data_IF_092447078657
#
_entry.id   IF_092447078657
#
_cell.length_a   1.000
_cell.length_b   1.000
_cell.length_c   1.000
_cell.angle_alpha   90.00
_cell.angle_beta   90.00
_cell.angle_gamma   90.00
#
_symmetry.space_group_name_H-M   'P 1'
#
loop_
_entity.id
_entity.type
_entity.pdbx_description
1 polymer ?
#
# COMPACT_ATOMS: atom_id res chain seq x y z
N UNK A 1 -36.38 81.31 -4.31
CA UNK A 1 -35.76 81.21 -2.69
C UNK A 1 -35.22 79.77 -2.73
N UNK A 2 -34.30 79.28 -2.21
CA UNK A 2 -33.18 78.22 -2.46
C UNK A 2 -33.70 77.33 -1.63
N UNK A 3 -33.70 75.87 -1.83
CA UNK A 3 -33.91 75.07 -0.82
C UNK A 3 -32.27 74.49 -0.72
N UNK A 4 -31.20 74.27 0.12
CA UNK A 4 -30.38 73.98 0.50
C UNK A 4 -30.69 73.07 1.97
N UNK A 5 -30.60 72.07 1.86
CA UNK A 5 -30.71 70.60 2.80
C UNK A 5 -29.19 70.92 3.26
N UNK A 6 -29.08 71.25 4.94
CA UNK A 6 -27.80 71.23 5.86
C UNK A 6 -27.71 69.20 6.07
N UNK A 7 -26.49 68.69 5.71
CA UNK A 7 -26.46 67.42 6.54
C UNK A 7 -26.21 67.36 7.87
N UNK A 8 -27.07 66.43 8.51
CA UNK A 8 -27.22 66.38 9.99
C UNK A 8 -25.91 65.46 10.69
N UNK A 9 -25.24 65.79 11.92
CA UNK A 9 -24.92 65.28 13.00
C UNK A 9 -24.85 64.11 12.92
N UNK A 10 -24.35 62.80 12.55
CA UNK A 10 -24.51 61.77 12.60
C UNK A 10 -23.66 61.46 13.99
N UNK A 11 -23.96 61.27 15.02
CA UNK A 11 -23.31 60.84 16.28
C UNK A 11 -22.45 59.39 15.86
N UNK A 12 -20.79 59.57 16.20
CA UNK A 12 -19.64 58.45 16.23
C UNK A 12 -20.11 57.80 17.90
N UNK A 13 -21.10 56.74 17.42
CA UNK A 13 -20.93 55.98 19.02
C UNK A 13 -21.61 54.79 18.17
N UNK A 14 -20.82 53.61 18.60
CA UNK A 14 -20.59 52.00 18.64
C UNK A 14 -19.74 51.52 17.37
N UNK A 15 -18.78 51.47 16.93
CA UNK A 15 -17.62 50.74 16.34
C UNK A 15 -17.08 50.08 17.01
N UNK A 16 -17.05 48.59 17.07
CA UNK A 16 -16.57 47.90 17.71
C UNK A 16 -15.44 47.42 17.76
N UNK A 17 -14.74 46.94 18.94
CA UNK A 17 -13.49 47.52 19.24
C UNK A 17 -12.64 46.49 18.21
N UNK A 18 -12.07 47.31 17.82
CA UNK A 18 -11.22 46.79 16.48
C UNK A 18 -9.77 46.45 17.59
N UNK A 19 -9.42 45.04 17.68
CA UNK A 19 -8.15 44.83 18.26
C UNK A 19 -8.26 43.54 19.02
N UNK A 20 -9.00 42.25 18.79
CA UNK A 20 -8.17 40.76 19.05
C UNK A 20 -7.20 40.35 18.27
N UNK A 21 -6.00 40.54 18.22
CA UNK A 21 -5.06 40.28 17.44
C UNK A 21 -5.39 38.66 17.74
N UNK A 22 -5.75 38.42 16.25
CA UNK A 22 -5.76 36.90 15.74
C UNK A 22 -4.22 35.89 16.25
N UNK A 23 -4.27 35.79 17.25
CA UNK A 23 -3.02 34.66 17.47
C UNK A 23 -2.62 34.25 16.64
N UNK A 24 -1.28 34.21 15.86
CA UNK A 24 -0.86 33.16 14.64
C UNK A 24 -1.27 32.23 15.16
N UNK A 25 -1.68 31.36 13.60
CA UNK A 25 -1.77 30.11 13.79
C UNK A 25 -0.82 29.07 14.77
N UNK A 26 -1.04 28.22 15.44
CA UNK A 26 0.29 28.11 15.90
C UNK A 26 0.77 27.00 14.81
N UNK A 27 2.16 27.20 14.86
CA UNK A 27 3.05 26.48 14.04
C UNK A 27 2.34 24.96 13.15
N UNK A 28 2.03 24.49 12.45
CA UNK A 28 1.71 23.63 11.72
C UNK A 28 2.25 22.37 12.31
N UNK A 29 1.90 21.17 12.74
CA UNK A 29 2.61 20.77 13.90
C UNK A 29 3.16 19.15 12.56
N UNK A 30 4.15 19.16 12.50
CA UNK A 30 5.11 18.08 11.56
C UNK A 30 4.59 17.10 11.76
N UNK A 31 3.60 15.95 11.09
CA UNK A 31 2.86 15.24 11.95
C UNK A 31 3.84 13.97 10.37
N UNK A 32 4.17 13.25 10.70
CA UNK A 32 4.37 11.72 9.90
C UNK A 32 3.56 11.01 10.13
N UNK A 33 2.88 10.18 8.80
CA UNK A 33 2.29 9.41 9.21
C UNK A 33 2.28 7.86 10.18
N UNK A 34 1.88 7.60 11.17
CA UNK A 34 1.98 6.23 12.01
C UNK A 34 2.06 5.38 11.10
N UNK A 35 1.60 4.81 9.87
CA UNK A 35 2.01 4.33 9.14
C UNK A 35 3.36 3.86 8.49
N UNK A 36 3.79 4.86 7.97
CA UNK A 36 5.43 5.21 8.04
C UNK A 36 6.32 4.90 8.72
N UNK A 37 6.29 5.43 10.14
CA UNK A 37 6.92 5.61 11.27
C UNK A 37 7.05 3.91 11.72
N UNK A 38 5.80 3.22 11.67
CA UNK A 38 6.05 1.69 12.08
C UNK A 38 6.75 0.86 10.54
N UNK A 39 6.30 1.13 9.78
CA UNK A 39 7.13 0.45 8.63
C UNK A 39 8.45 0.71 8.43
N UNK A 40 9.11 2.15 9.20
CA UNK A 40 10.15 2.51 8.98
C UNK A 40 11.03 1.91 10.57
N UNK A 41 10.56 1.83 11.33
CA UNK A 41 10.89 1.06 12.79
C UNK A 41 11.13 -0.39 12.60
N UNK A 42 10.22 -1.33 12.28
CA UNK A 42 10.05 -2.65 11.82
C UNK A 42 11.29 -2.97 10.85
N UNK A 43 10.94 -2.43 9.56
CA UNK A 43 11.87 -2.60 8.77
C UNK A 43 13.20 -2.46 9.01
N UNK A 44 13.93 -1.23 9.94
CA UNK A 44 15.37 -1.24 10.82
C UNK A 44 15.60 -2.39 11.92
N UNK A 45 14.65 -3.01 12.66
CA UNK A 45 15.29 -3.97 13.08
C UNK A 45 15.34 -5.36 12.27
N UNK A 46 14.75 -5.40 11.11
CA UNK A 46 14.62 -6.90 10.65
C UNK A 46 15.61 -6.40 9.99
N UNK A 47 16.15 -5.53 8.55
CA UNK A 47 17.11 -5.49 8.17
C UNK A 47 18.44 -5.12 9.19
N UNK A 48 18.58 -4.78 10.36
CA UNK A 48 19.50 -4.83 11.18
C UNK A 48 20.27 -5.70 11.60
N UNK A 49 19.11 -6.75 12.03
CA UNK A 49 19.38 -8.16 12.67
C UNK A 49 20.03 -9.19 11.58
N UNK A 50 19.08 -8.87 10.37
CA UNK A 50 19.38 -9.97 9.06
C UNK A 50 21.18 -9.63 8.34
N UNK A 51 21.41 -8.24 8.73
CA UNK A 51 23.09 -7.83 8.71
C UNK A 51 23.83 -8.00 10.07
N UNK A 52 23.54 -7.99 11.23
CA UNK A 52 24.52 -8.20 12.54
C UNK A 52 24.59 -9.73 13.38
N UNK A 53 23.55 -10.13 12.57
CA UNK A 53 23.26 -11.68 13.36
C UNK A 53 23.64 -12.71 12.46
N UNK A 54 24.80 -13.16 12.75
CA UNK A 54 25.44 -14.28 11.50
C UNK A 54 24.30 -15.54 11.35
N UNK A 55 23.86 -15.91 12.60
CA UNK A 55 22.26 -17.24 12.49
C UNK A 55 21.12 -17.11 12.21
N UNK A 56 20.65 -15.50 11.61
CA UNK A 56 19.37 -15.52 11.77
C UNK A 56 18.63 -15.90 10.06
N UNK A 57 20.03 -16.00 9.09
CA UNK A 57 19.62 -16.43 7.90
C UNK A 57 20.26 -18.27 7.66
N UNK A 58 19.41 -18.70 7.22
CA UNK A 58 19.97 -20.15 6.75
C UNK A 58 19.91 -20.45 5.32
N UNK A 59 20.48 -21.39 4.39
CA UNK A 59 20.29 -21.85 3.16
C UNK A 59 21.54 -21.79 2.67
N UNK A 60 21.44 -21.66 1.31
CA UNK A 60 23.09 -21.57 0.36
C UNK A 60 23.92 -20.53 0.51
N UNK A 61 24.96 -20.05 0.59
CA UNK A 61 25.67 -19.31 1.64
C UNK A 61 25.66 -18.20 0.43
N UNK A 62 25.71 -17.97 -0.77
CA UNK A 62 25.10 -17.36 -1.91
C UNK A 62 24.00 -16.54 -1.33
N UNK A 63 22.75 -16.72 -1.07
CA UNK A 63 21.63 -16.68 -0.99
C UNK A 63 21.87 -15.46 0.04
N UNK A 64 22.55 -16.36 1.47
CA UNK A 64 22.44 -15.57 2.53
C UNK A 64 23.41 -14.34 1.93
N UNK A 65 24.12 -14.34 1.49
CA UNK A 65 25.43 -13.17 0.99
C UNK A 65 24.19 -11.78 0.01
N UNK A 66 23.59 -12.22 -0.54
CA UNK A 66 22.60 -11.60 -1.62
C UNK A 66 22.05 -10.75 -0.19
N UNK A 67 21.03 -11.69 0.36
CA UNK A 67 19.73 -10.58 1.34
C UNK A 67 20.70 -10.17 2.23
N UNK A 68 22.11 -10.20 3.01
CA UNK A 68 22.57 -9.59 3.52
C UNK A 68 22.82 -7.88 2.92
N UNK A 69 23.22 -8.20 1.50
CA UNK A 69 23.90 -7.14 0.71
C UNK A 69 22.48 -6.10 0.62
N UNK A 70 21.33 -6.80 0.13
CA UNK A 70 19.89 -6.03 -0.01
C UNK A 70 19.70 -5.60 1.66
N UNK A 71 19.88 -5.71 2.54
CA UNK A 71 19.40 -5.41 3.88
C UNK A 71 20.51 -4.55 4.34
N UNK A 72 21.41 -4.19 3.84
CA UNK A 72 22.63 -2.97 4.13
C UNK A 72 22.10 -2.41 3.32
N UNK A 73 21.90 -2.43 1.83
CA UNK A 73 20.98 -1.27 1.52
C UNK A 73 19.84 -0.46 1.47
N UNK A 74 18.90 -1.32 2.01
CA UNK A 74 17.79 -0.69 2.94
C UNK A 74 18.07 -0.21 4.25
N UNK A 75 19.12 -0.23 4.69
CA UNK A 75 19.90 0.40 6.52
C UNK A 75 20.06 1.68 5.87
N UNK A 76 21.14 1.75 5.01
CA UNK A 76 22.06 3.12 4.63
C UNK A 76 21.51 4.17 3.44
N UNK A 77 20.39 3.04 2.39
CA UNK A 77 19.80 3.96 1.53
C UNK A 77 18.56 3.78 1.70
N UNK A 78 17.56 2.91 1.86
CA UNK A 78 16.28 2.64 2.15
C UNK A 78 15.47 3.75 3.04
N UNK A 79 15.89 3.27 4.33
CA UNK A 79 15.89 3.80 5.83
C UNK A 79 16.22 5.43 5.70
N UNK A 80 16.87 6.15 5.30
CA UNK A 80 17.37 7.25 5.53
C UNK A 80 16.84 8.11 4.33
N UNK A 81 16.35 7.47 3.02
CA UNK A 81 15.01 8.20 2.02
C UNK A 81 14.07 8.24 2.65
N UNK A 82 13.79 6.96 3.02
CA UNK A 82 12.31 6.73 4.02
C UNK A 82 12.06 8.12 4.55
N UNK A 83 12.81 8.25 5.84
CA UNK A 83 12.69 9.24 6.35
C UNK A 83 12.86 10.62 6.25
N UNK A 84 13.84 11.19 5.25
CA UNK A 84 13.77 12.45 4.92
C UNK A 84 12.64 12.73 3.53
N UNK A 85 12.44 11.70 2.85
CA UNK A 85 10.82 12.17 2.31
C UNK A 85 9.69 12.11 3.24
N UNK A 86 9.74 11.55 3.93
CA UNK A 86 8.57 11.38 5.31
C UNK A 86 8.31 12.78 5.55
N UNK A 87 9.54 13.21 6.15
CA UNK A 87 9.90 14.35 7.02
C UNK A 87 9.38 15.37 5.83
N UNK A 88 9.95 15.65 4.41
CA UNK A 88 9.44 16.73 2.96
C UNK A 88 8.28 16.55 2.89
N UNK A 89 7.40 15.36 3.10
CA UNK A 89 6.11 15.18 2.44
C UNK A 89 5.00 15.42 3.80
N UNK A 90 5.49 15.41 5.40
CA UNK A 90 5.35 16.69 5.96
C UNK A 90 5.19 17.50 6.43
N UNK A 91 6.13 18.67 5.57
CA UNK A 91 6.37 19.67 5.08
C UNK A 91 5.28 20.19 4.00
N UNK A 92 4.50 19.16 3.20
CA UNK A 92 3.92 19.73 1.92
C UNK A 92 4.68 19.34 1.10
N UNK A 93 6.13 18.87 1.15
CA UNK A 93 6.28 18.33 0.00
C UNK A 93 5.77 17.94 -0.93
N UNK A 94 5.63 17.85 -2.14
CA UNK A 94 4.89 17.08 -3.24
C UNK A 94 5.65 15.94 -3.68
N UNK A 95 7.09 16.54 -3.92
CA UNK A 95 7.96 15.79 -4.32
C UNK A 95 8.76 14.52 -3.43
N UNK A 96 8.56 14.91 -2.02
CA UNK A 96 8.85 14.13 -0.95
C UNK A 96 7.56 13.18 -0.37
N UNK A 97 6.41 13.36 -0.79
CA UNK A 97 5.20 12.71 -1.19
C UNK A 97 5.14 11.38 -2.46
N UNK A 98 5.51 11.79 -3.48
CA UNK A 98 5.94 10.87 -4.20
C UNK A 98 7.27 10.12 -3.97
N UNK A 99 8.45 10.59 -3.51
CA UNK A 99 9.58 9.68 -3.43
C UNK A 99 9.48 9.16 -2.20
N UNK A 100 8.75 9.09 -0.78
CA UNK A 100 8.36 8.47 0.10
C UNK A 100 7.74 7.27 -0.12
N UNK A 101 6.29 7.08 -1.49
CA UNK A 101 5.72 6.33 -1.89
C UNK A 101 6.36 5.48 -2.91
N UNK A 102 7.72 6.16 -3.68
CA UNK A 102 8.77 5.12 -4.11
C UNK A 102 9.29 4.64 -3.43
N UNK A 103 10.01 4.85 -2.29
CA UNK A 103 10.95 4.00 -1.32
C UNK A 103 9.87 3.00 -0.64
N UNK A 104 8.70 3.35 -0.25
CA UNK A 104 7.70 2.49 0.10
C UNK A 104 7.41 1.18 -0.76
N UNK A 105 7.38 1.58 -1.94
CA UNK A 105 7.47 0.42 -3.18
C UNK A 105 8.91 -0.48 -3.11
N UNK A 106 9.70 0.29 -3.19
CA UNK A 106 11.15 -0.73 -2.63
C UNK A 106 11.26 -1.14 -1.29
N UNK A 107 10.21 -1.12 -0.22
CA UNK A 107 10.67 -1.54 0.88
C UNK A 107 9.78 -2.80 1.05
N UNK A 108 8.44 -2.86 -0.10
CA UNK A 108 7.60 -3.87 -0.25
C UNK A 108 7.85 -4.93 -0.98
N UNK A 109 8.82 -4.60 -2.46
CA UNK A 109 9.20 -5.74 -2.88
C UNK A 109 10.17 -6.25 -1.94
N UNK A 110 11.35 -5.83 -1.08
CA UNK A 110 12.21 -6.30 -0.50
C UNK A 110 11.54 -7.55 0.88
N UNK A 111 10.40 -6.63 0.88
CA UNK A 111 9.38 -7.34 2.43
C UNK A 111 9.57 -8.64 1.97
N UNK A 112 8.58 -9.19 0.26
CA UNK A 112 7.86 -10.13 -0.45
C UNK A 112 9.17 -11.41 -0.23
N UNK A 113 10.81 -10.78 -0.47
CA UNK A 113 11.85 -11.41 -0.74
C UNK A 113 12.24 -11.77 0.83
N UNK A 114 12.04 -10.99 2.01
CA UNK A 114 12.47 -11.98 3.11
C UNK A 114 11.29 -12.98 3.59
N UNK A 115 10.23 -12.65 3.01
CA UNK A 115 9.30 -13.62 3.21
C UNK A 115 9.61 -14.79 2.70
N UNK A 116 9.73 -14.78 1.49
CA UNK A 116 9.34 -15.67 0.46
C UNK A 116 10.92 -16.70 -0.19
N UNK A 117 11.99 -15.76 0.56
CA UNK A 117 12.95 -16.04 -0.30
C UNK A 117 13.82 -16.28 0.87
N UNK A 118 13.40 -16.37 2.25
CA UNK A 118 14.62 -16.69 3.41
C UNK A 118 13.78 -17.98 3.74
N UNK A 119 14.57 -19.10 4.09
CA UNK A 119 13.81 -20.17 5.42
C UNK A 119 13.41 -19.40 6.76
N UNK A 120 12.34 -20.33 6.53
CA UNK A 120 11.73 -19.71 8.20
C UNK A 120 13.03 -19.52 9.10
N UNK A 121 12.33 -17.92 9.78
CA UNK A 121 13.55 -18.12 11.33
C UNK A 121 13.30 -17.10 12.21
N UNK A 122 13.33 -17.12 13.11
CA UNK A 122 13.01 -16.11 14.12
C UNK A 122 12.66 -14.57 14.34
N UNK A 123 12.47 -14.17 12.63
CA UNK A 123 12.22 -12.54 12.30
C UNK A 123 11.22 -13.05 11.79
N UNK A 124 10.48 -14.26 11.25
CA UNK A 124 9.74 -14.08 10.35
C UNK A 124 8.41 -12.89 10.78
N UNK A 125 8.14 -12.83 11.90
CA UNK A 125 7.09 -11.91 12.36
C UNK A 125 7.33 -10.48 12.33
N UNK A 126 8.28 -10.31 12.14
CA UNK A 126 9.24 -9.01 11.56
C UNK A 126 9.15 -8.63 10.13
N UNK A 127 9.01 -9.88 9.15
CA UNK A 127 8.93 -9.74 7.94
C UNK A 127 7.56 -9.98 7.65
N UNK A 128 6.57 -10.29 8.32
CA UNK A 128 4.94 -10.38 8.24
C UNK A 128 4.91 -9.02 8.77
N UNK A 129 5.35 -8.48 9.50
CA UNK A 129 5.06 -6.56 10.16
C UNK A 129 5.17 -5.71 8.73
N UNK A 130 6.86 -6.01 8.41
CA UNK A 130 6.91 -5.28 7.26
C UNK A 130 6.01 -5.52 6.47
N UNK A 131 5.46 -6.70 5.43
CA UNK A 131 5.32 -6.98 4.35
C UNK A 131 3.51 -6.18 5.04
N UNK A 132 3.09 -6.35 5.47
CA UNK A 132 1.87 -5.27 6.31
C UNK A 132 1.76 -4.25 6.00
N UNK A 133 2.74 -3.65 6.71
CA UNK A 133 3.40 -2.16 6.51
C UNK A 133 3.38 -1.53 5.22
N UNK A 134 4.02 -2.17 4.53
CA UNK A 134 4.33 -1.62 3.39
C UNK A 134 3.56 -1.65 2.22
N UNK A 135 2.26 -2.66 2.16
CA UNK A 135 1.21 -2.55 1.64
C UNK A 135 0.64 -1.45 2.16
N UNK A 136 0.31 -1.43 3.34
CA UNK A 136 -0.84 -0.58 3.79
C UNK A 136 -0.36 0.83 3.49
N UNK A 137 1.41 1.21 3.49
CA UNK A 137 1.87 2.77 3.50
C UNK A 137 1.74 2.42 1.84
N UNK A 138 2.03 1.66 0.74
CA UNK A 138 1.91 2.06 -0.29
C UNK A 138 0.50 2.34 -0.99
N UNK A 139 -0.47 1.70 -0.69
CA UNK A 139 -1.39 1.63 -1.12
C UNK A 139 -2.08 3.06 -0.35
N UNK A 140 -1.66 3.19 1.15
CA UNK A 140 -2.18 5.15 0.92
C UNK A 140 -1.02 5.72 0.22
N UNK A 141 -0.34 5.62 0.13
CA UNK A 141 0.76 6.85 -0.46
C UNK A 141 -0.03 6.67 -2.09
N UNK A 142 0.14 5.54 -2.79
CA UNK A 142 -0.34 5.84 -3.82
C UNK A 142 -1.44 6.41 -4.11
N UNK A 143 -2.76 6.60 -3.15
CA UNK A 143 -3.77 6.98 -3.19
C UNK A 143 -3.67 8.53 -3.04
N UNK A 144 -2.79 8.98 -1.92
CA UNK A 144 -2.86 10.34 -2.35
C UNK A 144 -1.83 11.47 -3.46
N UNK A 145 -0.84 10.36 -3.81
CA UNK A 145 -0.20 10.89 -5.02
C UNK A 145 -1.00 11.02 -6.35
N UNK A 146 -1.87 9.87 -6.12
CA UNK A 146 -3.25 9.79 -7.19
C UNK A 146 -4.33 11.13 -7.23
N UNK A 147 -4.74 11.22 -5.81
CA UNK A 147 -5.51 12.55 -5.25
C UNK A 147 -4.97 13.79 -5.65
N UNK A 148 -3.59 13.32 -5.87
CA UNK A 148 -2.76 15.32 -5.47
C UNK A 148 -2.34 15.72 -6.87
N UNK A 149 -2.39 14.45 -7.98
CA UNK A 149 -2.56 14.34 -9.02
C UNK A 149 -2.93 16.04 -9.88
N UNK A 150 -1.87 16.90 -10.83
CA UNK A 150 -2.15 18.27 -11.17
C UNK A 150 -3.49 17.95 -12.06
N UNK A 151 -4.02 18.87 -12.66
CA UNK A 151 -5.02 18.35 -13.81
C UNK A 151 -4.29 18.81 -15.27
N UNK A 152 -3.82 19.34 -15.36
CA UNK A 152 -3.29 18.96 -16.34
C UNK A 152 -0.88 18.68 -16.48
N UNK A 153 -0.82 17.56 -17.04
CA UNK A 153 1.00 17.45 -17.26
C UNK A 153 1.40 18.84 -18.36
N UNK A 154 2.05 20.21 -17.89
CA UNK A 154 2.70 20.59 -18.91
C UNK A 154 3.40 20.17 -20.42
N UNK A 155 3.76 19.20 -20.09
CA UNK A 155 4.70 17.81 -21.77
C UNK A 155 4.93 17.12 -21.24
N UNK A 156 3.92 16.00 -22.06
CA UNK A 156 4.27 14.19 -21.88
C UNK A 156 5.90 14.27 -21.98
N UNK A 157 7.21 13.22 -21.05
CA UNK A 157 8.43 13.08 -21.23
C UNK A 157 8.45 12.20 -21.76
N UNK A 158 7.79 12.04 -23.34
CA UNK A 158 7.61 10.73 -24.74
C UNK A 158 9.19 10.00 -24.13
N UNK A 159 10.43 10.44 -23.74
CA UNK A 159 11.41 9.05 -23.46
C UNK A 159 11.47 8.84 -22.92
N UNK A 160 10.93 9.12 -21.39
CA UNK A 160 10.62 8.57 -20.14
C UNK A 160 9.48 7.69 -19.86
N UNK A 161 8.45 7.73 -20.93
CA UNK A 161 7.51 6.36 -20.98
C UNK A 161 8.26 5.21 -21.83
N UNK A 162 9.06 5.73 -22.96
CA UNK A 162 9.94 4.64 -23.61
C UNK A 162 10.89 3.81 -22.40
N UNK A 163 11.84 4.84 -22.21
CA UNK A 163 12.91 4.58 -20.97
C UNK A 163 11.99 2.90 -20.32
N UNK A 164 11.18 3.60 -19.77
CA UNK A 164 10.18 2.90 -18.87
C UNK A 164 10.14 1.23 -19.26
N UNK A 165 9.02 1.69 -20.81
CA UNK A 165 8.66 0.59 -21.50
C UNK A 165 9.98 -0.93 -21.96
N UNK A 166 10.99 0.40 -21.99
CA UNK A 166 12.45 -0.46 -22.36
C UNK A 166 12.78 -1.18 -21.03
N UNK A 167 13.14 -0.85 -19.99
CA UNK A 167 13.26 -1.61 -18.84
C UNK A 167 12.37 -2.66 -18.53
N UNK A 168 11.03 -2.53 -18.60
CA UNK A 168 9.84 -3.56 -18.43
C UNK A 168 10.21 -4.77 -19.45
N UNK A 169 10.20 -4.31 -20.69
CA UNK A 169 9.99 -5.44 -21.52
C UNK A 169 11.82 -6.26 -21.37
N UNK A 170 12.64 -5.47 -20.69
CA UNK A 170 14.10 -6.23 -20.55
C UNK A 170 14.19 -7.14 -19.75
N UNK A 171 13.58 -6.56 -18.33
CA UNK A 171 13.44 -7.29 -17.65
C UNK A 171 12.01 -8.63 -17.46
N UNK A 172 11.00 -8.68 -18.41
CA UNK A 172 9.94 -9.56 -18.78
C UNK A 172 10.72 -10.74 -19.13
N UNK A 173 11.57 -10.07 -20.61
CA UNK A 173 12.27 -10.99 -21.55
C UNK A 173 13.22 -11.54 -20.61
N UNK A 174 14.22 -11.53 -19.90
CA UNK A 174 15.18 -11.90 -19.14
C UNK A 174 14.71 -12.74 -18.25
N UNK A 175 12.82 -12.80 -17.61
CA UNK A 175 12.31 -13.91 -16.53
C UNK A 175 12.20 -14.67 -17.63
N UNK A 176 10.81 -14.43 -18.71
CA UNK A 176 10.37 -15.40 -19.63
C UNK A 176 11.49 -16.69 -20.57
N UNK A 177 12.69 -15.82 -20.63
CA UNK A 177 13.89 -16.02 -21.19
C UNK A 177 14.46 -17.40 -20.38
N UNK A 178 14.06 -17.93 -18.75
CA UNK A 178 14.43 -18.86 -18.16
C UNK A 178 13.29 -19.44 -17.70
N UNK A 179 12.23 -18.87 -17.63
CA UNK A 179 10.63 -19.72 -17.13
C UNK A 179 10.38 -20.24 -18.60
N UNK A 180 10.28 -20.01 -19.56
CA UNK A 180 9.79 -20.59 -20.54
C UNK A 180 10.42 -21.49 -21.26
N UNK A 181 11.68 -21.93 -21.44
CA UNK A 181 12.53 -22.88 -21.68
C UNK A 181 12.25 -24.23 -20.18
N UNK A 182 12.34 -24.23 -18.92
CA UNK A 182 12.13 -24.33 -17.87
C UNK A 182 11.05 -25.35 -17.89
N UNK A 183 9.82 -24.88 -18.46
CA UNK A 183 8.36 -25.26 -18.55
C UNK A 183 8.20 -26.18 -20.18
N UNK A 184 9.01 -26.01 -21.03
CA UNK A 184 9.14 -27.35 -21.99
C UNK A 184 10.28 -28.19 -21.70
N UNK A 185 10.73 -28.05 -20.65
CA UNK A 185 11.84 -29.25 -20.73
C UNK A 185 11.47 -30.12 -19.60
N UNK A 186 12.17 -31.42 -19.54
CA UNK A 186 11.74 -32.54 -18.72
C UNK A 186 12.15 -32.34 -17.41
N UNK A 187 13.11 -31.01 -16.51
CA UNK A 187 13.32 -30.64 -15.79
C UNK A 187 12.94 -29.63 -15.24
N UNK A 188 11.69 -28.95 -14.88
CA UNK A 188 11.36 -27.61 -15.34
C UNK A 188 12.17 -27.26 -13.75
N UNK A 189 11.99 -27.49 -12.54
CA UNK A 189 12.98 -27.39 -11.23
C UNK A 189 14.86 -27.26 -11.21
N UNK A 190 15.31 -27.01 -12.20
CA UNK A 190 17.03 -27.32 -12.32
C UNK A 190 17.19 -25.57 -12.65
N UNK A 191 16.23 -24.73 -12.92
CA UNK A 191 16.19 -23.29 -13.35
C UNK A 191 16.75 -23.02 -11.24
N UNK A 192 16.49 -23.83 -10.96
CA UNK A 192 16.19 -23.11 -9.47
C UNK A 192 17.32 -23.36 -8.28
N UNK A 193 18.03 -24.49 -8.81
CA UNK A 193 19.75 -25.20 -8.56
C UNK A 193 20.22 -24.23 -7.71
N UNK A 194 20.95 -24.62 -6.34
CA UNK A 194 21.74 -23.77 -5.62
C UNK A 194 21.17 -22.64 -4.95
N UNK A 195 20.21 -21.82 -5.32
CA UNK A 195 19.08 -20.97 -4.85
C UNK A 195 18.05 -21.23 -3.35
N UNK A 196 18.07 -23.01 -3.15
CA UNK A 196 17.54 -23.59 -1.97
C UNK A 196 16.08 -22.77 -1.94
N UNK A 197 15.54 -22.53 -3.28
CA UNK A 197 14.20 -22.28 -2.98
C UNK A 197 13.19 -23.11 -3.98
N UNK A 198 12.09 -22.88 -3.76
CA UNK A 198 10.88 -24.12 -4.38
C UNK A 198 10.66 -23.28 -5.10
N UNK A 199 10.76 -21.34 -5.34
CA UNK A 199 9.82 -21.36 -6.40
C UNK A 199 10.65 -19.60 -6.88
N UNK A 200 11.23 -19.14 -7.28
CA UNK A 200 11.30 -17.64 -7.48
C UNK A 200 10.70 -16.44 -7.50
N UNK A 201 10.50 -16.20 -6.13
CA UNK A 201 9.71 -14.84 -5.53
C UNK A 201 9.64 -13.62 -6.98
N UNK A 202 10.66 -13.30 -7.27
CA UNK A 202 11.31 -12.10 -8.03
C UNK A 202 10.58 -12.56 -9.47
N UNK A 203 10.35 -13.61 -9.94
CA UNK A 203 9.65 -14.01 -11.53
C UNK A 203 8.07 -13.92 -10.95
N UNK A 204 7.71 -14.31 -9.82
CA UNK A 204 6.35 -14.58 -9.46
C UNK A 204 5.87 -12.70 -9.20
N UNK A 205 6.41 -11.99 -8.35
CA UNK A 205 5.68 -10.40 -8.49
C UNK A 205 5.98 -9.66 -9.58
N UNK A 206 7.43 -10.13 -9.79
CA UNK A 206 7.71 -8.83 -11.45
C UNK A 206 6.49 -9.43 -12.77
N UNK A 207 6.32 -10.35 -13.07
CA UNK A 207 5.79 -10.70 -14.15
C UNK A 207 4.46 -10.61 -13.62
N UNK A 208 3.37 -10.86 -12.55
CA UNK A 208 2.08 -10.62 -12.13
C UNK A 208 2.20 -9.40 -11.93
N UNK A 209 2.98 -8.48 -11.30
CA UNK A 209 2.64 -6.84 -10.87
C UNK A 209 3.10 -6.06 -11.30
N UNK A 210 4.54 -6.14 -11.04
CA UNK A 210 5.62 -4.84 -11.00
C UNK A 210 5.83 -4.24 -12.34
N UNK A 211 5.81 -5.36 -13.74
CA UNK A 211 6.44 -5.28 -14.84
C UNK A 211 5.07 -4.73 -15.43
N UNK A 212 3.94 -5.41 -15.42
CA UNK A 212 2.63 -4.67 -15.78
C UNK A 212 2.40 -3.31 -15.12
N UNK A 213 2.32 -2.92 -14.06
CA UNK A 213 2.34 -1.97 -13.60
C UNK A 213 3.06 -1.01 -14.16
N UNK A 214 4.38 -0.77 -14.63
CA UNK A 214 5.27 0.05 -14.96
C UNK A 214 4.63 -0.13 -16.46
N UNK A 215 4.45 -0.65 -17.17
CA UNK A 215 3.87 -0.62 -18.43
C UNK A 215 2.62 0.35 -18.41
N UNK A 216 1.73 -0.34 -17.93
CA UNK A 216 0.61 0.71 -17.42
C UNK A 216 0.85 2.28 -17.19
N UNK A 217 1.95 2.50 -16.01
CA UNK A 217 2.04 3.78 -15.32
C UNK A 217 3.15 4.86 -17.01
N UNK A 218 4.44 3.39 -17.67
CA UNK A 218 4.89 4.22 -19.06
C UNK A 218 3.72 4.49 -20.21
N UNK A 219 2.70 4.62 -20.18
CA UNK A 219 1.41 4.59 -20.94
C UNK A 219 0.96 5.94 -20.51
N UNK A 220 0.65 6.24 -19.08
CA UNK A 220 0.55 7.04 -18.71
C UNK A 220 0.97 8.33 -18.96
N UNK A 221 2.54 8.63 -18.79
CA UNK A 221 3.46 9.41 -19.05
C UNK A 221 3.74 9.56 -20.71
N UNK A 222 3.23 8.37 -21.38
CA UNK A 222 3.41 9.10 -22.78
C UNK A 222 2.00 9.93 -23.20
N UNK A 223 0.92 9.53 -22.48
CA UNK A 223 -0.85 10.30 -22.91
C UNK A 223 -0.97 10.93 -22.57
N UNK A 224 0.47 11.76 -21.57
CA UNK A 224 0.12 12.80 -20.36
C UNK A 224 -0.78 12.90 -19.62
N UNK A 225 -1.59 11.31 -18.77
CA UNK A 225 -1.95 11.26 -17.86
C UNK A 225 -1.36 12.26 -16.40
N UNK A 226 -1.88 12.82 -16.01
CA UNK A 226 -1.59 13.61 -14.58
C UNK A 226 -0.61 12.73 -13.77
N UNK A 227 -2.01 11.63 -12.81
CA UNK A 227 -2.19 10.61 -12.48
C UNK A 227 -0.86 9.35 -12.38
N UNK A 228 -1.11 8.68 -13.44
CA UNK A 228 -0.28 7.70 -14.06
C UNK A 228 0.88 8.26 -14.26
N UNK A 229 1.35 9.51 -14.18
CA UNK A 229 2.68 10.11 -14.55
C UNK A 229 3.03 9.87 -13.32
N UNK A 230 2.54 10.89 -11.97
CA UNK A 230 2.59 10.89 -10.61
C UNK A 230 3.25 9.74 -10.19
N UNK A 231 2.14 8.68 -10.23
CA UNK A 231 2.96 7.15 -9.47
C UNK A 231 4.20 6.72 -10.47
N UNK A 232 4.44 6.62 -11.87
CA UNK A 232 5.31 6.66 -12.38
C UNK A 232 7.23 7.01 -12.02
N UNK A 233 6.70 8.74 -11.48
CA UNK A 233 7.15 9.06 -11.15
C UNK A 233 8.00 8.68 -9.51
N UNK A 234 6.96 7.64 -8.39
CA UNK A 234 7.09 6.96 -7.34
C UNK A 234 7.97 5.50 -8.06
N UNK A 235 7.95 4.84 -8.93
CA UNK A 235 8.02 3.78 -9.69
C UNK A 235 9.22 3.67 -9.97
N UNK A 236 9.60 4.92 -10.95
CA UNK A 236 11.00 5.51 -10.67
C UNK A 236 11.95 5.91 -9.74
N UNK A 237 11.90 6.32 -8.28
CA UNK A 237 12.41 6.05 -7.19
C UNK A 237 12.60 4.95 -6.86
N UNK A 238 11.30 3.99 -7.25
CA UNK A 238 11.65 2.47 -6.97
C UNK A 238 12.81 1.77 -7.38
N UNK A 239 12.79 2.18 -8.66
CA UNK A 239 13.52 1.07 -9.96
C UNK A 239 14.56 1.77 -9.31
N UNK A 240 15.37 2.80 -8.70
CA UNK A 240 16.63 4.22 -9.39
C UNK A 240 17.39 2.45 -7.53
N UNK A 241 16.35 2.38 -6.28
CA UNK A 241 16.75 2.39 -5.36
C UNK A 241 16.95 0.36 -5.44
N UNK A 242 16.13 0.25 -6.05
CA UNK A 242 16.59 -1.51 -6.18
C UNK A 242 17.36 -1.83 -6.99
N UNK A 243 17.80 -0.94 -8.23
CA UNK A 243 18.58 -1.38 -9.14
C UNK A 243 20.20 -1.43 -8.30
N UNK A 244 19.81 -0.02 -7.18
CA UNK A 244 21.37 0.05 -6.43
C UNK A 244 21.36 -1.67 -5.37
N UNK A 245 20.23 -1.89 -4.93
CA UNK A 245 19.90 -2.88 -4.22
C UNK A 245 20.51 -4.23 -4.85
N UNK A 246 19.80 -4.54 -6.35
CA UNK A 246 20.67 -5.67 -7.00
C UNK A 246 21.91 -5.32 -6.86
N UNK A 247 22.90 -4.69 -7.49
CA UNK A 247 24.15 -4.53 -7.29
C UNK A 247 24.90 -5.04 -6.19
N UNK A 248 24.27 -4.78 -4.66
CA UNK A 248 25.15 -4.86 -3.94
C UNK A 248 24.42 -6.40 -3.20
N UNK A 249 23.71 -6.82 -3.95
CA UNK A 249 22.92 -8.30 -3.42
C UNK A 249 23.99 -9.39 -4.58
N UNK A 250 24.39 -8.49 -5.53
CA UNK A 250 25.05 -9.32 -6.68
C UNK A 250 26.39 -9.54 -5.90
N UNK A 251 27.06 -8.07 -5.37
CA UNK A 251 28.08 -8.28 -4.74
C UNK A 251 28.53 -9.34 -3.33
N UNK A 252 27.51 -8.87 -2.84
CA UNK A 252 27.92 -10.02 -1.55
C UNK A 252 27.33 -11.56 -2.19
N UNK A 253 26.41 -11.88 -2.77
CA UNK A 253 26.30 -13.04 -2.46
C UNK A 253 27.49 -14.10 -3.39
N UNK A 254 27.94 -13.29 -4.19
CA UNK A 254 29.34 -13.87 -5.01
C UNK A 254 29.90 -13.94 -4.23
N UNK A 255 30.87 -12.50 -3.21
CA UNK A 255 31.23 -12.74 -2.38
C UNK A 255 31.49 -13.96 -1.63
N UNK A 256 30.22 -14.09 -0.87
CA UNK A 256 30.10 -15.45 -0.20
C UNK A 256 30.22 -17.14 -0.65
N UNK A 257 29.87 -17.10 -2.13
CA UNK A 257 30.24 -18.08 -2.87
C UNK A 257 30.62 -17.90 -4.09
N UNK A 258 31.88 -18.01 -4.43
CA UNK A 258 32.73 -17.15 -5.68
C UNK A 258 32.14 -18.42 -6.61
N UNK A 259 31.68 -19.99 -6.43
CA UNK A 259 31.66 -20.59 -6.90
C UNK A 259 30.20 -21.21 -7.78
N UNK A 260 29.16 -20.07 -6.83
CA UNK A 260 27.61 -20.30 -7.30
C UNK A 260 27.79 -19.54 -8.55
N UNK A 261 26.54 -19.82 -9.41
CA UNK A 261 26.06 -19.33 -10.62
C UNK A 261 25.02 -18.56 -10.26
N UNK A 262 24.61 -18.48 -8.85
CA UNK A 262 23.13 -17.91 -9.12
C UNK A 262 23.48 -16.36 -8.44
N UNK A 263 24.57 -15.68 -7.85
CA UNK A 263 24.85 -14.09 -8.25
C UNK A 263 26.22 -14.30 -8.50
N UNK A 264 26.16 -13.07 -9.46
CA UNK A 264 27.51 -12.43 -10.65
C UNK A 264 27.96 -11.49 -10.46
N UNK A 265 29.28 -11.35 -10.04
CA UNK A 265 29.90 -10.28 -10.36
C UNK A 265 30.16 -9.33 -10.83
N UNK A 266 29.96 -10.01 -12.07
CA UNK A 266 29.67 -9.12 -14.05
C UNK A 266 28.43 -8.29 -13.70
N UNK A 267 27.61 -8.76 -13.02
CA UNK A 267 26.18 -8.13 -13.41
C UNK A 267 26.21 -6.88 -12.29
N UNK A 268 26.82 -6.79 -11.39
CA UNK A 268 27.40 -5.61 -10.10
C UNK A 268 27.51 -4.38 -11.26
N UNK A 269 28.61 -3.91 -12.00
CA UNK A 269 28.36 -2.64 -12.93
C UNK A 269 27.36 -2.35 -13.67
N UNK A 270 26.44 -3.60 -14.19
CA UNK A 270 25.42 -3.64 -15.05
C UNK A 270 24.56 -2.61 -14.47
N UNK A 271 23.90 -3.40 -13.37
CA UNK A 271 23.22 -2.84 -12.31
C UNK A 271 23.06 -1.26 -11.86
N UNK A 272 24.70 -0.86 -11.34
CA UNK A 272 25.26 0.26 -10.75
C UNK A 272 24.80 1.31 -12.05
N UNK A 273 25.10 0.67 -13.33
CA UNK A 273 24.98 1.49 -14.52
C UNK A 273 23.30 1.94 -14.72
N UNK A 274 22.54 1.03 -14.57
CA UNK A 274 20.86 1.11 -14.73
C UNK A 274 20.09 1.70 -13.36
N UNK A 275 20.95 1.66 -11.80
CA UNK A 275 20.75 3.03 -11.21
C UNK A 275 21.37 4.49 -11.46
N UNK A 276 22.14 4.48 -11.73
CA UNK A 276 22.60 5.81 -12.48
C UNK A 276 21.81 6.23 -13.63
N UNK A 277 21.21 5.54 -14.49
CA UNK A 277 20.63 5.83 -16.15
C UNK A 277 19.34 6.35 -15.19
N UNK A 278 18.85 5.67 -14.56
CA UNK A 278 17.21 5.58 -13.82
C UNK A 278 17.44 6.97 -12.87
N UNK A 279 18.51 7.22 -12.77
CA UNK A 279 18.21 8.83 -12.05
C UNK A 279 17.57 10.03 -13.07
N UNK A 280 17.74 9.82 -14.50
CA UNK A 280 17.82 11.03 -15.19
C UNK A 280 16.33 11.23 -15.47
N UNK A 281 15.32 9.70 -15.71
CA UNK A 281 13.81 9.67 -15.43
C UNK A 281 13.40 10.07 -14.51
N UNK A 282 13.68 9.61 -13.08
CA UNK A 282 13.62 9.92 -12.24
C UNK A 282 13.56 11.11 -11.70
N UNK A 283 14.41 11.80 -11.90
CA UNK A 283 14.56 13.07 -12.24
C UNK A 283 13.77 14.35 -12.63
N UNK A 284 13.62 13.98 -13.83
CA UNK A 284 12.67 14.80 -14.82
C UNK A 284 11.30 14.65 -14.30
N UNK A 285 10.96 13.95 -14.00
CA UNK A 285 9.47 13.18 -13.11
C UNK A 285 9.43 14.23 -12.21
N UNK A 286 10.59 13.90 -10.81
CA UNK A 286 10.07 14.88 -9.91
C UNK A 286 10.48 16.07 -10.18
N UNK A 287 11.10 16.59 -10.84
CA UNK A 287 11.25 18.07 -11.25
C UNK A 287 10.06 18.68 -11.33
N UNK A 288 9.43 17.97 -12.01
CA UNK A 288 7.99 18.54 -12.87
C UNK A 288 6.63 18.36 -11.67
N UNK A 289 7.03 17.73 -10.84
CA UNK A 289 5.97 17.40 -9.81
C UNK A 289 5.80 19.10 -9.14
N UNK A 290 6.12 20.16 -9.41
CA UNK A 290 6.24 21.50 -8.87
C UNK A 290 5.12 21.53 -8.07
N UNK A 291 5.06 22.97 -6.87
CA UNK A 291 4.24 23.16 -6.18
C UNK A 291 2.79 23.22 -6.73
N UNK A 292 1.82 22.64 -6.23
CA UNK A 292 0.41 22.60 -6.59
C UNK A 292 0.05 23.93 -5.77
N UNK A 293 -0.52 25.22 -6.53
CA UNK A 293 -0.95 26.40 -5.41
C UNK A 293 -1.91 25.54 -4.56
N UNK A 294 -1.86 26.12 -3.62
CA UNK A 294 -2.91 25.67 -2.29
C UNK A 294 -3.98 25.59 -3.05
N UNK A 295 -5.14 24.64 -3.57
CA UNK A 295 -6.64 24.71 -3.80
C UNK A 295 -7.19 24.91 -2.01
N UNK A 296 -7.74 26.36 -1.75
CA UNK A 296 -8.40 26.55 -0.83
C UNK A 296 -9.50 25.29 -0.26
N UNK A 297 -9.53 24.58 -1.42
CA UNK A 297 -10.71 23.62 -1.14
C UNK A 297 -9.93 22.69 -0.49
N UNK A 298 -10.01 23.08 1.33
CA UNK A 298 -9.50 22.00 2.41
C UNK A 298 -9.98 20.54 2.33
N UNK A 299 -9.68 19.88 1.43
CA UNK A 299 -10.29 18.26 1.66
C UNK A 299 -9.66 18.31 2.53
N UNK A 300 -10.42 17.88 4.00
CA UNK A 300 -9.90 17.09 5.01
C UNK A 300 -10.65 16.13 4.77
N UNK A 301 -9.79 14.51 4.69
CA UNK A 301 -10.08 13.06 4.70
C UNK A 301 -10.76 13.39 5.76
N UNK A 302 -12.55 13.06 5.65
CA UNK A 302 -13.21 12.76 6.86
C UNK A 302 -12.54 11.05 7.28
N UNK A 303 -11.81 11.65 8.38
CA UNK A 303 -11.35 10.07 8.71
C UNK A 303 -12.33 8.77 9.01
N UNK A 304 -13.28 9.47 9.43
CA UNK A 304 -14.29 8.42 9.52
C UNK A 304 -14.93 7.43 8.22
N UNK A 305 -14.84 8.01 7.02
CA UNK A 305 -15.51 7.39 6.01
C UNK A 305 -14.45 6.18 5.25
N UNK A 306 -13.25 7.09 5.24
CA UNK A 306 -12.24 6.06 4.70
C UNK A 306 -11.76 4.85 5.59
N UNK A 307 -12.29 5.24 7.06
CA UNK A 307 -11.92 3.76 7.68
C UNK A 307 -13.02 3.00 8.03
N UNK A 308 -14.41 3.73 7.33
CA UNK A 308 -15.80 2.78 7.44
C UNK A 308 -15.49 1.70 6.39
N UNK A 309 -14.84 2.38 4.68
CA UNK A 309 -14.56 1.78 3.70
C UNK A 309 -13.62 0.77 4.06
N UNK A 310 -12.86 0.77 4.64
CA UNK A 310 -11.38 -0.05 5.02
C UNK A 310 -12.07 -1.20 5.38
N UNK A 311 -12.69 -0.97 6.55
CA UNK A 311 -13.23 -2.13 7.38
C UNK A 311 -14.73 -2.92 6.91
N UNK A 312 -15.08 -2.49 6.38
CA UNK A 312 -15.99 -3.15 5.28
C UNK A 312 -15.70 -3.80 4.17
N UNK A 313 -14.79 -2.93 3.23
CA UNK A 313 -13.77 -4.19 2.32
C UNK A 313 -13.03 -5.41 3.12
N UNK A 314 -12.44 -4.98 4.19
CA UNK A 314 -11.80 -6.16 4.41
C UNK A 314 -13.23 -7.49 5.10
N UNK A 315 -14.45 -6.88 5.90
CA UNK A 315 -14.83 -7.59 5.93
C UNK A 315 -15.79 -8.60 5.05
N UNK A 316 -15.73 -7.68 3.95
CA UNK A 316 -16.66 -8.45 2.92
C UNK A 316 -15.75 -9.19 2.06
N UNK A 317 -14.68 -8.91 1.87
CA UNK A 317 -13.36 -9.90 1.27
C UNK A 317 -13.62 -11.22 2.22
N UNK A 318 -13.28 -11.18 3.81
CA UNK A 318 -13.54 -11.82 4.55
C UNK A 318 -14.59 -13.31 4.84
N UNK A 319 -15.78 -12.78 3.94
CA UNK A 319 -17.29 -13.21 4.46
C UNK A 319 -17.00 -13.96 3.00
N UNK A 320 -16.63 -13.46 1.81
CA UNK A 320 -16.85 -13.78 0.66
C UNK A 320 -15.81 -14.91 0.61
N UNK A 321 -14.66 -15.20 1.13
CA UNK A 321 -13.46 -15.92 1.43
C UNK A 321 -14.62 -17.16 2.32
N UNK A 322 -14.98 -16.78 3.43
CA UNK A 322 -15.93 -17.97 4.18
C UNK A 322 -16.91 -18.82 3.44
N UNK A 323 -17.69 -17.48 2.64
CA UNK A 323 -18.96 -18.31 2.05
C UNK A 323 -18.23 -19.38 0.50
N UNK A 324 -16.93 -18.92 0.01
CA UNK A 324 -16.67 -20.19 -0.92
C UNK A 324 -15.97 -21.05 -0.32
N UNK A 325 -15.63 -20.88 1.11
CA UNK A 325 -14.88 -21.98 1.71
C UNK A 325 -16.24 -23.03 2.24
N UNK A 326 -17.33 -22.48 2.63
CA UNK A 326 -18.51 -23.28 2.95
C UNK A 326 -18.99 -24.21 1.71
N UNK A 327 -19.10 -23.42 0.71
CA UNK A 327 -19.82 -23.84 -0.43
C UNK A 327 -18.98 -25.14 -1.29
N UNK A 328 -17.59 -24.73 -0.95
CA UNK A 328 -16.97 -25.64 -2.17
C UNK A 328 -16.06 -26.76 -1.15
N UNK A 329 -16.45 -26.89 0.41
CA UNK A 329 -16.25 -27.91 1.18
C UNK A 329 -14.75 -27.45 1.71
N UNK A 330 -14.35 -26.65 1.04
CA UNK A 330 -12.51 -26.62 1.38
C UNK A 330 -12.35 -25.47 3.08
N UNK A 331 -14.23 -25.70 3.58
CA UNK A 331 -13.97 -24.95 5.23
C UNK A 331 -14.95 -26.20 5.84
N UNK A 332 -14.28 -26.87 6.39
CA UNK A 332 -15.16 -28.10 7.52
C UNK A 332 -15.48 -27.77 8.61
N UNK A 333 -16.78 -27.46 8.65
CA UNK A 333 -17.67 -27.13 10.20
C UNK A 333 -17.76 -28.21 11.25
N UNK A 334 -17.21 -30.12 10.96
CA UNK A 334 -17.74 -30.92 11.41
C UNK A 334 -18.81 -30.97 11.31
N UNK A 335 -18.83 -32.28 11.90
CA UNK A 335 -20.72 -33.11 11.76
C UNK A 335 -21.25 -32.83 12.90
N UNK A 336 -20.60 -31.73 13.75
CA UNK A 336 -21.82 -31.73 14.81
C UNK A 336 -22.58 -30.36 14.65
N UNK A 337 -21.83 -29.71 13.60
CA UNK A 337 -22.33 -28.09 13.30
C UNK A 337 -22.70 -27.74 12.64
N UNK A 338 -22.36 -28.92 10.99
CA UNK A 338 -23.37 -29.14 9.85
C UNK A 338 -24.67 -29.67 10.47
N UNK A 339 -24.88 -30.94 11.32
CA UNK A 339 -26.41 -31.38 11.74
C UNK A 339 -27.07 -29.97 12.24
N UNK A 340 -26.84 -28.81 12.94
CA UNK A 340 -27.25 -27.66 12.97
C UNK A 340 -27.62 -26.81 12.51
N UNK A 341 -26.49 -26.80 11.17
CA UNK A 341 -27.40 -25.94 10.21
C UNK A 341 -28.70 -26.09 9.66
N UNK A 342 -29.34 -25.30 9.02
CA UNK A 342 -30.89 -24.70 8.44
C UNK A 342 -30.48 -26.07 7.23
N UNK A 343 -31.27 -27.09 7.55
CA UNK A 343 -31.97 -28.14 6.54
C UNK A 343 -30.38 -29.20 6.32
N UNK A 344 -29.50 -28.79 7.38
CA UNK A 344 -27.86 -29.53 7.33
C UNK A 344 -27.19 -29.35 6.29
N UNK A 345 -27.10 -28.15 5.46
CA UNK A 345 -26.29 -27.46 4.29
C UNK A 345 -25.69 -26.76 4.69
N UNK A 346 -24.00 -26.85 4.32
CA UNK A 346 -23.41 -25.70 4.32
C UNK A 346 -23.09 -24.75 3.27
N UNK A 347 -23.88 -25.12 1.83
CA UNK A 347 -24.05 -24.53 0.82
C UNK A 347 -25.06 -23.28 1.29
N UNK A 348 -26.57 -23.66 2.20
CA UNK A 348 -27.25 -22.55 2.57
C UNK A 348 -26.59 -21.64 3.45
N UNK A 349 -25.72 -22.10 4.46
CA UNK A 349 -24.84 -21.15 5.06
C UNK A 349 -24.18 -20.15 4.80
N UNK A 350 -23.44 -21.03 3.21
CA UNK A 350 -22.85 -19.88 2.73
C UNK A 350 -23.37 -18.90 1.42
N UNK A 351 -24.62 -19.08 1.43
CA UNK A 351 -25.69 -18.11 0.82
C UNK A 351 -25.97 -17.61 1.66
N UNK A 352 -26.12 -17.64 2.62
CA UNK A 352 -26.52 -16.79 3.64
C UNK A 352 -25.53 -15.79 4.52
N UNK A 353 -24.26 -16.37 4.39
CA UNK A 353 -23.05 -15.33 5.30
C UNK A 353 -22.97 -14.42 3.86
N UNK A 354 -23.18 -14.97 2.76
CA UNK A 354 -22.94 -14.12 1.42
C UNK A 354 -23.81 -12.78 1.09
N UNK A 355 -25.05 -13.11 1.43
CA UNK A 355 -25.94 -12.12 1.63
C UNK A 355 -26.05 -11.59 2.97
N UNK A 356 -25.97 -12.10 4.18
CA UNK A 356 -26.01 -11.34 4.99
C UNK A 356 -24.92 -10.26 5.77
N UNK A 357 -23.78 -10.86 5.32
CA UNK A 357 -22.27 -9.97 5.28
C UNK A 357 -21.49 -9.68 4.45
N UNK A 358 -20.97 -10.55 3.31
CA UNK A 358 -20.78 -9.97 2.52
C UNK A 358 -21.01 -9.20 1.63
N UNK A 359 -22.32 -9.12 1.17
CA UNK A 359 -23.41 -8.12 0.40
C UNK A 359 -23.16 -6.60 1.23
N UNK A 360 -23.95 -6.34 2.16
CA UNK A 360 -24.24 -5.24 3.01
C UNK A 360 -22.39 -4.40 3.07
N UNK A 361 -21.38 -5.10 3.35
CA UNK A 361 -20.14 -4.78 3.81
C UNK A 361 -19.28 -4.44 2.24
N UNK A 362 -19.92 -4.90 1.48
CA UNK A 362 -19.14 -4.54 -0.05
C UNK A 362 -20.05 -3.32 -0.79
N UNK A 363 -21.82 -3.30 -0.65
CA UNK A 363 -22.33 -2.07 -0.60
C UNK A 363 -21.80 -1.16 0.05
N UNK A 364 -21.36 -0.89 1.67
CA UNK A 364 -20.94 0.03 2.44
C UNK A 364 -19.75 0.58 1.76
N UNK A 365 -18.90 -0.41 1.48
CA UNK A 365 -17.12 0.13 0.79
C UNK A 365 -17.09 0.81 -0.30
N UNK A 366 -18.30 0.36 -1.38
CA UNK A 366 -18.09 0.98 -2.59
C UNK A 366 -19.29 2.43 -2.57
N UNK A 367 -19.82 2.76 -1.35
CA UNK A 367 -20.92 3.50 -1.19
C UNK A 367 -19.78 4.98 -0.54
N UNK A 368 -18.73 4.24 0.18
CA UNK A 368 -17.86 4.96 1.05
C UNK A 368 -16.29 5.53 0.16
N UNK A 369 -16.65 4.49 -1.44
CA UNK A 369 -15.35 4.63 -1.73
C UNK A 369 -15.42 5.76 -2.73
N UNK A 370 -16.90 5.92 -3.46
CA UNK A 370 -17.75 7.10 -4.24
C UNK A 370 -18.11 8.05 -3.86
N UNK A 371 -18.14 8.43 -2.18
CA UNK A 371 -18.17 9.45 -1.00
C UNK A 371 -19.75 9.56 -1.24
N UNK A 372 -20.63 8.72 -1.27
CA UNK A 372 -21.89 9.04 -1.45
C UNK A 372 -22.88 9.67 -0.17
N UNK A 373 -23.79 9.80 -0.29
CA UNK A 373 -24.15 10.56 1.05
C UNK A 373 -25.23 9.38 2.01
N UNK A 374 -25.32 8.41 1.10
CA UNK A 374 -25.96 7.17 2.23
C UNK A 374 -25.02 6.56 2.88
N UNK A 375 -23.46 6.90 3.14
CA UNK A 375 -22.56 5.96 3.37
C UNK A 375 -22.48 6.24 4.89
N UNK A 376 -22.94 6.94 5.68
CA UNK A 376 -23.46 6.76 7.32
C UNK A 376 -24.63 6.06 7.68
N UNK A 377 -25.55 6.35 7.00
CA UNK A 377 -26.64 5.05 7.42
C UNK A 377 -25.95 3.42 6.54
N UNK A 378 -25.85 3.20 5.51
CA UNK A 378 -25.15 2.30 5.00
C UNK A 378 -24.37 1.50 6.47
N UNK A 379 -23.57 2.34 6.93
CA UNK A 379 -22.50 1.90 7.82
C UNK A 379 -23.79 1.25 9.23
N UNK A 380 -24.62 1.99 9.35
CA UNK A 380 -25.49 1.87 10.88
C UNK A 380 -26.08 0.59 10.32
N UNK A 381 -26.65 0.18 9.52
CA UNK A 381 -27.15 -0.62 8.57
C UNK A 381 -26.74 -2.27 8.81
N UNK A 382 -25.22 -1.61 8.06
CA UNK A 382 -24.23 -3.31 7.78
C UNK A 382 -24.15 -3.76 9.35
N UNK A 383 -23.63 -2.55 9.99
CA UNK A 383 -23.22 -2.84 11.34
C UNK A 383 -24.21 -3.59 12.24
N UNK A 384 -25.80 -3.04 12.12
CA UNK A 384 -26.88 -3.95 12.55
C UNK A 384 -26.95 -4.95 12.61
N UNK A 385 -27.24 -5.40 10.84
CA UNK A 385 -26.98 -6.61 9.99
C UNK A 385 -25.70 -7.56 10.55
N UNK A 386 -24.58 -7.48 10.37
CA UNK A 386 -23.35 -8.40 11.14
C UNK A 386 -23.60 -8.75 12.66
N UNK A 387 -24.07 -7.82 13.75
CA UNK A 387 -24.52 -8.10 15.23
C UNK A 387 -25.71 -8.70 14.72
N UNK A 388 -26.77 -8.63 14.16
CA UNK A 388 -28.51 -9.77 14.53
C UNK A 388 -27.81 -10.43 13.84
N UNK A 389 -27.01 -10.79 12.49
CA UNK A 389 -26.34 -12.28 12.32
C UNK A 389 -25.49 -12.86 12.54
N UNK A 390 -24.59 -12.90 14.10
CA UNK A 390 -24.07 -13.45 14.74
C UNK A 390 -25.01 -14.20 16.17
N UNK A 391 -25.64 -12.94 16.20
CA UNK A 391 -27.16 -13.66 17.36
C UNK A 391 -27.98 -14.95 16.32
N UNK A 392 -28.62 -14.98 15.09
CA UNK A 392 -29.04 -15.89 14.28
C UNK A 392 -27.98 -17.53 14.59
N UNK A 393 -26.56 -17.15 13.74
CA UNK A 393 -25.94 -18.14 13.98
C UNK A 393 -25.67 -18.67 15.59
N UNK A 394 -25.42 -17.91 16.28
CA UNK A 394 -25.11 -18.61 17.64
C UNK A 394 -26.60 -19.39 18.24
N UNK A 395 -27.50 -18.97 17.29
CA UNK A 395 -29.04 -19.32 18.41
C UNK A 395 -29.16 -20.97 17.16
N UNK A 396 -28.61 -21.04 16.02
CA UNK A 396 -28.52 -22.39 15.10
C UNK A 396 -27.59 -23.11 16.01
N UNK A 397 -26.54 -22.49 15.54
CA UNK A 397 -25.06 -23.41 15.73
C UNK A 397 -24.84 -23.12 17.12
N UNK A 398 -25.32 -23.08 18.07
CA UNK A 398 -24.95 -23.16 19.88
C UNK A 398 -23.51 -23.45 20.05
N UNK A 399 -22.83 -22.51 19.50
CA UNK A 399 -21.19 -22.43 19.89
C UNK A 399 -20.85 -21.12 19.71
N UNK A 400 -19.76 -21.11 20.41
CA UNK A 400 -18.82 -19.68 20.52
C UNK A 400 -17.39 -19.58 19.86
N UNK A 401 -17.28 -19.53 18.82
CA UNK A 401 -16.25 -19.02 18.45
C UNK A 401 -15.44 -17.66 18.75
N UNK A 402 -14.19 -17.30 18.37
CA UNK A 402 -13.31 -16.12 19.04
C UNK A 402 -13.79 -15.35 17.78
N UNK A 403 -14.55 -15.51 16.71
CA UNK A 403 -15.28 -14.32 15.41
C UNK A 403 -16.25 -14.10 16.09
N UNK A 404 -17.26 -14.07 16.74
CA UNK A 404 -18.72 -13.80 17.73
C UNK A 404 -18.12 -12.29 18.38
N UNK A 405 -17.18 -12.23 19.25
CA UNK A 405 -17.03 -11.13 20.32
C UNK A 405 -16.11 -10.18 18.92
N UNK A 406 -15.34 -10.45 18.28
CA UNK A 406 -14.49 -9.75 17.38
C UNK A 406 -15.65 -9.26 16.35
N UNK A 407 -16.29 -9.90 15.77
CA UNK A 407 -17.46 -9.42 14.76
C UNK A 407 -18.64 -8.42 15.38
N UNK A 408 -19.12 -9.10 16.76
CA UNK A 408 -19.84 -7.82 17.62
C UNK A 408 -18.80 -6.43 17.56
N UNK A 409 -17.72 -6.67 18.25
CA UNK A 409 -17.38 -5.26 18.07
C UNK A 409 -17.38 -4.39 16.95
N UNK A 410 -16.80 -5.43 15.43
CA UNK A 410 -16.92 -4.49 14.67
C UNK A 410 -17.76 -3.91 13.80
N UNK A 411 -19.24 -4.86 14.55
CA UNK A 411 -20.69 -4.21 14.31
C UNK A 411 -20.70 -2.92 14.96
N UNK A 412 -20.44 -3.03 16.19
CA UNK A 412 -20.34 -1.67 17.02
C UNK A 412 -20.05 -0.69 16.63
N UNK A 413 -18.49 -0.71 16.05
CA UNK A 413 -17.82 0.39 15.42
C UNK A 413 -18.44 0.83 13.91
N UNK A 414 -19.18 -0.01 13.46
CA UNK A 414 -19.89 0.24 11.88
C UNK A 414 -20.80 1.58 12.68
N UNK A 415 -21.53 1.02 13.35
CA UNK A 415 -22.46 1.74 14.18
C UNK A 415 -22.64 3.29 14.81
N UNK A 416 -21.00 3.11 15.52
CA UNK A 416 -20.45 3.97 16.06
C UNK A 416 -20.32 4.97 14.89
N UNK A 417 -19.48 4.65 14.30
CA UNK A 417 -18.78 5.87 12.93
C UNK A 417 -20.08 5.82 11.72
N UNK A 418 -21.23 5.52 11.59
CA UNK A 418 -21.86 6.27 11.16
C UNK A 418 -22.67 6.73 11.79
N UNK A 419 -23.31 6.93 12.98
CA UNK A 419 -24.02 7.61 13.56
C UNK A 419 -23.52 8.85 13.92
N UNK A 420 -22.30 8.84 14.30
CA UNK A 420 -20.95 9.86 14.31
C UNK A 420 -21.35 10.65 12.97
N UNK A 421 -21.00 10.36 11.97
CA UNK A 421 -21.22 10.97 10.76
C UNK A 421 -22.62 11.66 10.20
N UNK A 422 -23.67 10.89 10.75
CA UNK A 422 -25.17 11.78 10.37
C UNK A 422 -24.91 12.86 11.03
N UNK A 423 -25.18 12.79 12.40
CA UNK A 423 -25.09 14.08 13.76
C UNK A 423 -24.55 15.14 13.41
N UNK A 424 -23.31 15.03 12.14
CA UNK A 424 -22.54 16.33 11.82
C UNK A 424 -22.34 16.55 10.77
N UNK A 425 -23.76 16.46 9.61
CA UNK A 425 -24.23 16.10 8.00
C UNK A 425 -25.43 17.41 8.73
N UNK A 426 -25.91 17.76 9.71
CA UNK A 426 -26.83 18.77 9.44
C UNK A 426 -26.82 19.95 9.67
N UNK A 427 -27.17 21.20 9.05
CA UNK A 427 -26.38 21.66 8.99
C UNK A 427 -26.70 22.82 9.75
#
# INVERSE_FOLDING_TARGET
MTRQSSPGLVREHDAPPSGQAVGSPPPPRLVVSPLTVALGVVTLVASAGTVLLPDVLSGPDVMIGSARGTALVILVVGLPLLAASAVAAARGSRRGEIVVTGVTAYLLYNAVMFVLATPFNRFFLLYEAMLGLAILSLVTGSLRVWRRAPERVVTPARWVAFYIWVVAALNAAAWLAKVLPALAGSHPTELLDGTGLTTNPVFVQDLAFWLPVMFWLGTGVWRADPRRWALAAAGSVFWVVEALGVAIDQAWGHAADPASSVASDALVPVFLVLALVGIAPAAVLLHRAGPVATSSGTWRPQPHRSVLGWVAALNAVAAVGGAWGLASGSLDLGATIEARLPAGSPVLAAVALALAVALPNTVLAVLALLGDRRTPLAAVVTGVVLVGWIVVELAFIHELSFFHPLYTAIGGLLIWLGRSADVRSVP
#
